data_IF_354296543119
#
_entry.id   IF_354296543119
#
_cell.length_a   1.000
_cell.length_b   1.000
_cell.length_c   1.000
_cell.angle_alpha   90.00
_cell.angle_beta   90.00
_cell.angle_gamma   90.00
#
_symmetry.space_group_name_H-M   'P 1'
#
loop_
_entity.id
_entity.type
_entity.pdbx_description
1 polymer ?
#
# COMPACT_ATOMS: atom_id res chain seq x y z
N UNK A 1 7.71 -6.25 -4.01
CA UNK A 1 6.83 -6.74 -4.66
C UNK A 1 6.07 -6.29 -6.24
N UNK A 2 4.92 -6.92 -6.50
CA UNK A 2 4.28 -5.55 -7.69
C UNK A 2 3.54 -4.97 -7.04
N UNK A 3 2.89 -3.91 -7.34
CA UNK A 3 2.22 -2.89 -7.28
C UNK A 3 0.34 -3.43 -7.02
N UNK A 4 -0.14 -2.92 -6.31
CA UNK A 4 -1.61 -3.32 -6.52
C UNK A 4 -2.74 -2.77 -6.69
N UNK A 5 -3.37 -2.53 -7.69
CA UNK A 5 -4.71 -1.61 -7.67
C UNK A 5 -5.89 -2.24 -7.66
N UNK A 6 -6.55 -1.32 -6.55
CA UNK A 6 -7.98 -1.61 -6.14
C UNK A 6 -8.68 -0.34 -6.19
N UNK A 7 -10.02 -0.54 -6.49
CA UNK A 7 -11.04 0.83 -6.60
C UNK A 7 -11.95 0.49 -5.21
N UNK A 8 -11.89 1.04 -4.23
CA UNK A 8 -12.92 1.42 -2.71
C UNK A 8 -14.70 1.21 -3.67
N UNK A 9 -15.05 1.22 -2.30
CA UNK A 9 -16.60 1.15 -2.86
C UNK A 9 -17.12 2.56 -3.39
N UNK A 10 -16.50 3.74 -2.72
CA UNK A 10 -17.32 4.89 -3.06
C UNK A 10 -16.47 5.33 -4.21
N UNK A 11 -15.68 4.20 -5.20
CA UNK A 11 -15.21 4.47 -6.60
C UNK A 11 -14.03 5.11 -6.73
N UNK A 12 -13.41 5.60 -5.82
CA UNK A 12 -12.00 5.76 -5.22
C UNK A 12 -10.78 4.94 -5.45
N UNK A 13 -10.18 5.28 -6.92
CA UNK A 13 -9.25 4.36 -7.10
C UNK A 13 -7.66 4.44 -6.85
N UNK A 14 -7.08 3.42 -6.00
CA UNK A 14 -5.94 3.27 -5.59
C UNK A 14 -4.93 2.33 -5.82
N UNK A 15 -3.74 3.02 -5.51
CA UNK A 15 -3.12 1.92 -6.14
C UNK A 15 -1.92 2.02 -4.67
N UNK A 16 -1.49 0.69 -4.42
CA UNK A 16 -0.78 0.11 -3.21
C UNK A 16 0.25 -0.42 -3.57
N UNK A 17 1.65 0.11 -3.12
CA UNK A 17 2.68 0.04 -3.24
C UNK A 17 3.45 -0.62 -1.87
N UNK A 18 3.87 -1.77 -2.03
CA UNK A 18 4.24 -2.58 -0.87
C UNK A 18 5.84 -2.49 -0.84
N UNK A 19 6.15 -1.94 0.15
CA UNK A 19 7.83 -2.04 0.75
C UNK A 19 7.70 -2.89 2.03
N UNK A 20 9.12 -3.39 2.15
CA UNK A 20 9.31 -4.67 3.53
C UNK A 20 10.37 -4.02 4.10
N UNK A 21 10.20 -3.20 5.17
CA UNK A 21 11.54 -3.06 5.88
C UNK A 21 11.58 -4.62 7.39
N UNK A 22 12.50 -5.20 7.01
CA UNK A 22 12.95 -6.51 7.96
C UNK A 22 13.72 -5.61 8.79
N UNK A 23 13.31 -5.18 10.01
CA UNK A 23 14.35 -4.92 11.34
C UNK A 23 14.70 -6.15 11.80
N UNK A 24 16.16 -6.36 12.02
CA UNK A 24 17.09 -7.12 12.75
C UNK A 24 17.74 -7.05 13.93
N UNK A 25 16.70 -6.19 14.93
CA UNK A 25 17.11 -5.82 16.34
C UNK A 25 17.03 -6.92 17.42
N UNK A 26 17.46 -8.42 17.45
CA UNK A 26 17.55 -9.64 18.20
C UNK A 26 16.02 -10.34 18.31
N UNK A 27 15.12 -9.38 18.01
CA UNK A 27 14.07 -9.93 17.59
C UNK A 27 13.53 -9.78 16.35
N UNK A 28 13.17 -10.70 15.56
CA UNK A 28 12.65 -10.68 14.04
C UNK A 28 11.41 -10.08 13.92
N UNK A 29 11.62 -8.82 13.56
CA UNK A 29 10.18 -8.19 13.69
C UNK A 29 10.36 -7.66 11.57
N UNK A 30 9.09 -7.81 11.26
CA UNK A 30 8.51 -7.85 9.45
C UNK A 30 7.85 -7.15 9.80
N UNK A 31 8.01 -6.13 9.48
CA UNK A 31 7.48 -4.47 9.20
C UNK A 31 6.87 -4.46 7.41
N UNK A 32 5.98 -4.48 7.28
CA UNK A 32 5.04 -4.39 5.68
C UNK A 32 4.73 -3.14 5.82
N UNK A 33 5.20 -2.35 4.58
CA UNK A 33 4.78 -0.72 4.80
C UNK A 33 4.09 -1.12 3.46
N UNK A 34 3.10 -0.45 3.34
CA UNK A 34 2.09 -0.65 2.25
C UNK A 34 1.48 1.08 1.65
N UNK A 35 2.24 1.72 0.99
CA UNK A 35 2.05 3.15 0.80
C UNK A 35 0.95 3.16 0.13
N UNK A 36 0.41 4.07 0.09
CA UNK A 36 -1.02 4.02 -0.83
C UNK A 36 -0.97 5.47 -1.34
N UNK A 37 -1.34 5.35 -2.68
CA UNK A 37 -1.61 6.77 -3.87
C UNK A 37 -2.69 6.50 -4.82
N UNK A 38 -3.37 8.08 -4.87
CA UNK A 38 -4.68 7.88 -5.90
C UNK A 38 -3.67 6.75 -7.20
N UNK A 39 -5.23 5.90 -7.66
CA UNK A 39 -4.90 6.14 -9.52
C UNK A 39 -4.95 6.61 -10.30
N UNK A 40 -4.61 8.17 -10.38
CA UNK A 40 -5.02 8.90 -11.23
C UNK A 40 -4.34 8.45 -13.24
N UNK A 41 -3.59 7.06 -13.30
CA UNK A 41 -3.19 6.98 -14.55
C UNK A 41 -3.64 4.90 -14.93
N UNK A 42 -5.15 5.46 -14.30
CA UNK A 42 -5.52 3.26 -14.45
C UNK A 42 -4.23 2.29 -14.40
N UNK A 43 -3.51 2.47 -13.66
CA UNK A 43 -2.27 1.32 -13.68
C UNK A 43 -1.27 0.96 -14.48
N UNK A 44 -0.77 2.76 -15.07
CA UNK A 44 0.17 2.36 -16.03
C UNK A 44 1.71 1.91 -15.12
N UNK A 45 2.21 1.16 -15.31
CA UNK A 45 3.25 1.12 -14.85
C UNK A 45 4.63 1.75 -14.68
N UNK A 46 5.13 2.69 -16.09
CA UNK A 46 5.50 4.04 -15.73
C UNK A 46 5.43 4.52 -14.54
N UNK A 47 4.16 4.76 -14.08
CA UNK A 47 3.54 5.85 -12.98
C UNK A 47 4.19 5.36 -11.85
N UNK A 48 3.70 3.70 -12.09
CA UNK A 48 4.23 2.79 -10.09
C UNK A 48 5.42 2.41 -10.16
N UNK A 49 7.05 3.02 -11.46
CA UNK A 49 7.47 2.74 -10.86
C UNK A 49 8.47 4.11 -10.50
N UNK A 50 8.10 4.85 -10.82
CA UNK A 50 8.43 6.43 -10.67
C UNK A 50 7.97 6.56 -8.99
N UNK A 51 6.88 6.32 -8.47
CA UNK A 51 6.09 6.11 -7.49
C UNK A 51 6.75 5.57 -5.97
N UNK A 52 7.10 4.35 -6.71
CA UNK A 52 8.24 3.45 -5.81
C UNK A 52 9.69 3.90 -5.65
N UNK A 53 10.42 4.89 -6.63
CA UNK A 53 11.71 5.45 -6.68
C UNK A 53 11.15 6.95 -5.78
N UNK A 54 10.19 7.34 -5.81
CA UNK A 54 9.64 8.31 -4.60
C UNK A 54 10.02 8.33 -3.27
N UNK A 55 9.12 6.70 -2.98
CA UNK A 55 8.89 6.02 -1.57
C UNK A 55 10.36 5.72 -0.52
N UNK A 56 11.46 6.04 -1.68
CA UNK A 56 12.84 6.14 -0.95
C UNK A 56 13.59 7.60 -0.78
N UNK A 57 12.51 8.33 -0.55
CA UNK A 57 13.27 9.94 -0.32
C UNK A 57 12.98 9.89 0.49
N UNK A 58 13.25 10.64 1.78
CA UNK A 58 13.24 11.45 3.20
C UNK A 58 11.54 12.40 2.91
N UNK A 59 11.41 12.58 1.86
CA UNK A 59 10.36 13.57 2.10
C UNK A 59 9.27 13.36 0.70
N UNK A 60 8.13 12.80 0.40
CA UNK A 60 7.14 11.90 -0.45
C UNK A 60 5.88 13.47 -0.67
N UNK A 61 6.46 14.60 -1.67
CA UNK A 61 5.54 15.39 -2.16
C UNK A 61 4.81 14.95 -3.39
N UNK A 62 4.35 13.96 -2.97
CA UNK A 62 3.25 13.47 -4.45
C UNK A 62 1.44 14.35 -3.49
N UNK A 63 1.42 14.86 -4.71
CA UNK A 63 -0.04 15.55 -3.76
C UNK A 63 -1.69 14.32 -3.90
N UNK A 64 -1.05 13.47 -4.56
CA UNK A 64 -2.03 12.08 -4.94
C UNK A 64 -1.14 10.59 -3.81
N UNK A 65 -0.57 11.28 -2.73
CA UNK A 65 -0.22 10.25 -1.63
C UNK A 65 -0.66 10.43 -0.66
N UNK A 66 -1.38 9.44 0.15
CA UNK A 66 -2.47 9.64 0.99
C UNK A 66 -1.99 8.89 2.41
N UNK A 67 -0.65 8.73 2.69
CA UNK A 67 0.11 7.81 3.79
C UNK A 67 0.27 6.65 3.65
N UNK A 68 0.51 5.75 4.10
CA UNK A 68 1.17 4.50 4.42
C UNK A 68 0.23 3.62 5.53
N UNK A 69 0.28 1.80 5.15
CA UNK A 69 -0.39 1.17 6.49
C UNK A 69 0.99 0.38 6.32
N UNK A 70 1.36 0.60 8.07
CA UNK A 70 1.93 -0.25 8.47
C UNK A 70 1.64 -2.07 8.54
N UNK A 71 2.40 -3.43 8.42
CA UNK A 71 1.88 -4.30 9.44
C UNK A 71 2.83 -4.93 9.63
N UNK A 72 2.86 -5.33 11.32
CA UNK A 72 3.71 -5.76 12.20
C UNK A 72 3.49 -7.40 12.16
N UNK A 73 4.53 -8.19 12.14
CA UNK A 73 4.28 -9.89 12.66
C UNK A 73 6.02 -9.97 13.73
N UNK A 74 5.45 -10.64 15.00
CA UNK A 74 3.97 -11.19 15.12
C UNK A 74 2.68 -11.13 15.38
N UNK A 75 2.60 -9.67 15.97
CA UNK A 75 1.18 -9.56 16.28
C UNK A 75 0.41 -9.03 15.37
N UNK A 76 0.00 -9.03 14.23
CA UNK A 76 -0.38 -9.00 12.89
C UNK A 76 -1.29 -7.58 13.37
N UNK A 77 -1.21 -6.22 13.80
CA UNK A 77 -1.58 -5.11 13.72
C UNK A 77 -1.32 -4.22 12.60
N UNK A 78 -2.36 -4.28 12.01
CA UNK A 78 -2.49 -2.90 10.90
C UNK A 78 -2.60 -1.29 11.33
N UNK A 79 -1.65 -0.70 11.01
CA UNK A 79 -1.31 0.69 11.15
C UNK A 79 -1.46 1.42 10.48
N UNK A 80 -2.59 2.54 10.49
CA UNK A 80 -2.49 3.69 8.98
C UNK A 80 -2.28 4.82 9.77
N UNK A 81 -0.87 5.36 8.70
CA UNK A 81 -0.59 6.71 9.08
C UNK A 81 -0.84 7.77 7.46
N UNK A 82 -1.58 8.30 8.31
CA UNK A 82 -1.77 9.72 7.17
C UNK A 82 -0.27 10.50 7.17
N UNK A 83 0.13 10.48 5.37
CA UNK A 83 1.22 10.96 5.80
C UNK A 83 1.39 11.68 3.99
N UNK A 84 0.33 12.31 3.89
CA UNK A 84 0.34 13.37 2.67
C UNK A 84 -0.29 14.30 2.78
N UNK A 85 -0.83 15.11 1.86
CA UNK A 85 -1.74 16.00 1.68
C UNK A 85 -3.29 15.56 2.19
N UNK A 86 -3.75 14.61 1.88
CA UNK A 86 -5.18 13.99 1.50
C UNK A 86 -4.50 12.74 2.28
N UNK A 87 -5.98 12.14 3.19
CA UNK A 87 -6.07 10.87 3.66
C UNK A 87 -7.20 10.18 3.95
N UNK A 88 -7.09 8.91 3.88
CA UNK A 88 -8.37 8.33 3.42
C UNK A 88 -9.17 8.20 4.97
N UNK A 89 -10.44 8.10 4.99
CA UNK A 89 -12.01 7.83 5.80
C UNK A 89 -11.59 6.49 6.66
N UNK A 90 -11.70 6.38 7.31
CA UNK A 90 -11.62 5.24 8.16
C UNK A 90 -12.12 3.83 7.69
N UNK A 91 -13.61 4.13 6.89
CA UNK A 91 -13.90 3.41 5.67
C UNK A 91 -12.97 2.73 4.97
N UNK A 92 -12.35 3.99 4.03
CA UNK A 92 -11.66 3.24 2.93
C UNK A 92 -10.52 2.44 3.69
N UNK A 93 -9.68 3.29 4.94
CA UNK A 93 -8.41 2.32 5.60
C UNK A 93 -9.00 0.63 5.94
N UNK A 94 -10.41 0.60 6.15
CA UNK A 94 -10.89 -0.39 6.60
C UNK A 94 -10.99 -1.50 5.58
N UNK A 95 -11.33 -0.85 4.39
CA UNK A 95 -11.79 -1.70 3.02
C UNK A 95 -10.26 -2.39 2.22
N UNK A 96 -9.19 -0.82 2.35
CA UNK A 96 -7.99 -1.38 2.16
C UNK A 96 -7.20 -2.61 3.00
N UNK A 97 -7.42 -2.39 4.00
CA UNK A 97 -6.74 -3.84 5.39
C UNK A 97 -7.67 -4.40 4.78
N UNK A 98 -9.08 -5.07 4.63
CA UNK A 98 -9.48 -6.03 4.19
C UNK A 98 -8.92 -6.42 3.07
N UNK A 99 -8.88 -5.95 1.73
CA UNK A 99 -7.85 -6.43 0.42
C UNK A 99 -6.59 -6.90 1.00
N UNK A 100 -5.54 -6.15 1.13
CA UNK A 100 -4.64 -6.32 1.77
C UNK A 100 -4.57 -7.87 2.50
N UNK A 101 -5.24 -7.77 3.49
CA UNK A 101 -5.66 -8.79 4.51
C UNK A 101 -5.88 -10.21 3.13
N UNK A 102 -6.98 -9.95 2.69
CA UNK A 102 -6.93 -11.38 1.23
C UNK A 102 -6.19 -11.67 0.57
N UNK A 103 -5.40 -10.86 0.11
CA UNK A 103 -4.04 -10.79 -0.86
C UNK A 103 -2.85 -11.88 0.18
N UNK A 104 -2.88 -11.04 1.32
CA UNK A 104 -1.94 -11.84 1.77
C UNK A 104 -2.26 -13.19 2.66
N UNK A 105 -2.88 -13.45 2.65
CA UNK A 105 -3.62 -15.18 2.98
C UNK A 105 -3.52 -15.89 1.99
N UNK A 106 -3.87 -14.76 0.29
CA UNK A 106 -3.50 -15.92 -0.53
C UNK A 106 -2.77 -15.37 -1.93
N UNK A 107 -1.81 -15.43 -1.59
CA UNK A 107 -0.55 -14.76 -1.92
C UNK A 107 -0.86 -15.33 -3.61
N UNK A 108 -1.60 -16.23 -4.42
CA UNK A 108 -2.05 -16.98 -5.73
C UNK A 108 -2.88 -15.28 -6.14
N UNK A 109 -2.94 -14.47 -5.47
CA UNK A 109 -3.84 -13.20 -5.76
C UNK A 109 -2.96 -12.30 -6.32
N UNK A 110 -2.03 -12.40 -5.94
CA UNK A 110 -0.89 -11.45 -6.13
C UNK A 110 -0.88 -11.17 -7.60
N UNK A 111 -0.87 -12.35 -8.44
CA UNK A 111 -0.07 -12.27 -9.92
C UNK A 111 -1.35 -11.86 -10.53
N UNK A 112 -2.69 -12.26 -10.15
CA UNK A 112 -4.08 -12.10 -10.78
C UNK A 112 -4.78 -10.76 -11.30
N UNK A 113 -3.91 -9.49 -10.22
CA UNK A 113 -4.39 -8.29 -11.34
C UNK A 113 -3.60 -7.74 -11.25
N UNK A 114 -3.17 -8.52 -12.43
CA UNK A 114 -2.22 -7.88 -13.95
C UNK A 114 -3.45 -8.27 -14.87
N UNK A 115 -4.13 -7.68 -15.20
CA UNK A 115 -5.01 -7.43 -16.63
C UNK A 115 -6.52 -8.25 -16.52
N UNK A 116 -7.68 -7.50 -16.54
CA UNK A 116 -8.62 -7.73 -17.47
C UNK A 116 -9.10 -6.57 -17.74
#
# INVERSE_FOLDING_TARGET
MAPLHFTLSNQLKIMVIPDTQAHLDGHSIITYTYSIFLDIDAGNPMVSRSKESTLHLEDIKDPNYYGYITFERPDSIFGYTPDGEQQLTRNEVEEVIEHLSDIRDNPALWNGFGYN
#
